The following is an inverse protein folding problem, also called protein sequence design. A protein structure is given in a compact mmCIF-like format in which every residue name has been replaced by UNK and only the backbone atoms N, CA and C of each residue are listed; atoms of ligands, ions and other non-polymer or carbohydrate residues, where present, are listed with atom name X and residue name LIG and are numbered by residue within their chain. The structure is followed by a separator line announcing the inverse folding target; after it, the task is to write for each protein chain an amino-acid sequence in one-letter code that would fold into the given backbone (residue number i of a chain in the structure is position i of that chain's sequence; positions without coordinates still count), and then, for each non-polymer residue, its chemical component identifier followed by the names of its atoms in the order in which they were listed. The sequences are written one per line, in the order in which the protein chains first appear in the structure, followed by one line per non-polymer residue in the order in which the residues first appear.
data_IF_403744161150
#
_entry.id   IF_403744161150
#
_cell.length_a   1.000
_cell.length_b   1.000
_cell.length_c   1.000
_cell.angle_alpha   90.00
_cell.angle_beta   90.00
_cell.angle_gamma   90.00
#
_symmetry.space_group_name_H-M   'P 1'
#
loop_
_entity.id
_entity.type
_entity.pdbx_description
1 polymer ?
#
# COMPACT_ATOMS: atom_id res chain seq x y z
N UNK A 1 -38.39 -3.74 4.71
CA UNK A 1 -37.29 -4.37 4.15
C UNK A 1 -35.99 -4.05 4.95
N UNK A 2 -35.54 -2.80 5.64
CA UNK A 2 -34.49 -2.56 6.63
C UNK A 2 -34.19 -3.52 7.57
N UNK A 3 -35.61 -3.68 8.52
CA UNK A 3 -35.68 -3.72 9.70
C UNK A 3 -35.59 -5.27 10.21
N UNK A 4 -36.19 -5.89 8.73
CA UNK A 4 -35.85 -7.76 8.56
C UNK A 4 -34.69 -7.82 8.09
N UNK A 5 -34.07 -6.96 6.91
CA UNK A 5 -32.36 -7.60 7.56
C UNK A 5 -31.30 -6.97 8.84
N UNK A 6 -31.93 -6.41 9.24
CA UNK A 6 -31.45 -6.09 10.65
C UNK A 6 -31.38 -7.21 11.64
N UNK A 7 -32.80 -7.74 11.81
CA UNK A 7 -33.15 -8.34 12.43
C UNK A 7 -33.17 -9.66 12.05
N UNK A 8 -32.24 -10.51 10.34
CA UNK A 8 -31.59 -11.67 10.26
C UNK A 8 -30.39 -11.58 10.48
N UNK A 9 -29.58 -10.37 10.51
CA UNK A 9 -27.94 -10.53 10.65
C UNK A 9 -28.46 -10.18 12.29
N UNK A 10 -29.12 -9.77 13.36
CA UNK A 10 -28.58 -9.70 14.30
C UNK A 10 -28.98 -11.56 15.04
N UNK A 11 -30.04 -12.22 14.35
CA UNK A 11 -30.19 -13.48 14.44
C UNK A 11 -29.02 -14.36 14.17
N UNK A 12 -28.76 -14.30 12.83
CA UNK A 12 -27.37 -15.10 12.51
C UNK A 12 -26.01 -15.06 13.34
N UNK A 13 -25.99 -13.34 13.87
CA UNK A 13 -24.42 -13.05 14.58
C UNK A 13 -25.29 -13.64 16.23
N UNK A 14 -25.87 -14.02 16.59
CA UNK A 14 -26.25 -14.81 17.98
C UNK A 14 -26.53 -16.22 17.35
N UNK A 15 -26.36 -16.67 16.18
CA UNK A 15 -26.18 -18.29 16.44
C UNK A 15 -25.37 -19.02 15.85
N UNK A 16 -24.67 -18.38 14.99
CA UNK A 16 -23.40 -18.67 14.17
C UNK A 16 -22.18 -18.07 15.23
N UNK A 17 -21.08 -18.93 15.86
CA UNK A 17 -19.94 -18.88 16.29
C UNK A 17 -19.01 -17.94 15.02
N UNK A 18 -18.66 -16.58 15.65
CA UNK A 18 -17.48 -16.20 14.77
C UNK A 18 -16.33 -17.08 14.53
N UNK A 19 -16.13 -17.85 13.42
CA UNK A 19 -14.57 -17.50 13.15
C UNK A 19 -13.85 -17.00 12.59
N UNK A 20 -13.84 -15.26 13.22
CA UNK A 20 -12.98 -14.44 12.72
C UNK A 20 -11.49 -14.37 13.32
N UNK A 21 -10.58 -14.39 12.37
CA UNK A 21 -9.11 -14.29 12.74
C UNK A 21 -8.85 -13.36 13.99
N UNK A 22 -7.60 -13.42 14.07
CA UNK A 22 -7.43 -12.08 15.45
C UNK A 22 -6.91 -11.29 14.75
N UNK A 23 -6.15 -11.34 13.16
CA UNK A 23 -5.68 -10.58 12.70
C UNK A 23 -6.60 -9.07 12.30
N UNK A 24 -8.02 -9.59 12.27
CA UNK A 24 -8.79 -8.85 11.93
C UNK A 24 -9.04 -7.52 12.64
N UNK A 25 -8.54 -7.25 13.69
CA UNK A 25 -8.05 -6.12 14.76
C UNK A 25 -6.82 -5.80 15.05
N UNK A 26 -6.09 -5.97 14.22
CA UNK A 26 -4.76 -5.99 14.37
C UNK A 26 -4.25 -4.93 13.07
N UNK A 27 -3.36 -4.12 14.18
CA UNK A 27 -2.65 -3.06 12.82
C UNK A 27 -1.36 -4.21 12.07
N UNK A 28 -1.06 -3.38 11.22
CA UNK A 28 0.69 -4.14 10.84
C UNK A 28 1.40 -5.06 11.10
N UNK A 29 1.85 -3.75 12.49
CA UNK A 29 3.12 -4.34 13.41
C UNK A 29 2.41 -5.64 14.05
N UNK A 30 1.29 -5.43 14.83
CA UNK A 30 0.83 -6.37 15.72
C UNK A 30 0.33 -7.81 14.79
N UNK A 31 0.21 -7.62 13.61
CA UNK A 31 0.04 -8.59 12.75
C UNK A 31 1.67 -9.33 12.56
N UNK A 32 2.53 -8.56 12.43
CA UNK A 32 3.85 -8.94 12.11
C UNK A 32 4.69 -9.18 13.37
N UNK A 33 4.09 -8.72 14.70
CA UNK A 33 4.26 -9.46 15.80
C UNK A 33 3.88 -10.68 15.86
N UNK A 34 2.54 -11.13 15.65
CA UNK A 34 1.80 -11.77 16.31
C UNK A 34 2.26 -13.64 15.70
N UNK A 35 3.09 -13.37 14.63
CA UNK A 35 3.38 -14.53 13.40
C UNK A 35 4.91 -14.29 14.03
N UNK A 36 5.21 -13.75 14.63
CA UNK A 36 6.84 -13.77 15.95
C UNK A 36 8.48 -13.30 15.19
N UNK A 37 7.60 -12.18 14.39
CA UNK A 37 8.64 -11.31 13.46
C UNK A 37 9.16 -10.23 14.61
N UNK A 38 10.23 -10.01 14.33
CA UNK A 38 10.73 -8.72 14.39
C UNK A 38 10.15 -7.54 13.72
N UNK A 39 9.90 -6.24 14.36
CA UNK A 39 8.89 -5.49 13.71
C UNK A 39 9.85 -4.22 14.02
N UNK A 40 9.82 -3.10 13.30
CA UNK A 40 10.79 -1.56 13.54
C UNK A 40 9.30 -0.52 12.74
N UNK A 41 9.10 0.48 13.33
CA UNK A 41 8.30 1.27 12.52
C UNK A 41 9.01 2.71 12.15
N UNK A 42 9.18 3.63 10.98
CA UNK A 42 9.67 4.79 11.07
C UNK A 42 9.26 6.02 10.45
N UNK A 43 9.07 6.99 10.59
CA UNK A 43 8.57 8.41 10.08
C UNK A 43 9.43 9.06 9.30
N UNK A 44 9.51 9.29 7.79
CA UNK A 44 9.55 9.33 6.67
C UNK A 44 9.10 11.15 6.55
N UNK A 45 9.81 11.90 6.20
CA UNK A 45 9.36 13.30 6.19
C UNK A 45 9.91 13.86 3.82
N UNK A 46 8.31 13.70 3.74
CA UNK A 46 8.40 14.31 2.12
C UNK A 46 8.81 15.76 2.41
N UNK A 47 9.48 15.89 1.23
CA UNK A 47 10.38 17.20 0.78
C UNK A 47 9.29 18.07 0.95
N UNK A 48 7.84 17.58 0.05
CA UNK A 48 6.75 18.64 0.02
C UNK A 48 5.78 19.10 1.64
N UNK A 49 6.47 17.70 2.47
CA UNK A 49 5.61 17.78 3.86
C UNK A 49 4.81 16.94 4.80
N UNK A 50 4.74 16.48 4.06
CA UNK A 50 3.76 14.54 4.07
C UNK A 50 4.73 13.91 5.10
N UNK A 51 4.39 13.22 6.08
CA UNK A 51 4.49 12.56 7.08
C UNK A 51 4.44 10.75 6.80
N UNK A 52 5.70 9.95 5.96
CA UNK A 52 4.69 8.23 5.81
C UNK A 52 5.89 7.20 6.55
N UNK A 53 4.39 6.57 7.11
CA UNK A 53 5.02 5.70 7.88
C UNK A 53 5.64 4.75 7.29
N UNK A 54 6.51 3.76 7.66
CA UNK A 54 7.32 2.73 7.03
C UNK A 54 7.46 2.15 8.23
N UNK A 55 7.24 0.65 7.48
CA UNK A 55 7.64 -0.65 8.75
C UNK A 55 8.58 -1.48 7.76
N UNK A 56 9.13 -2.01 8.91
CA UNK A 56 10.38 -2.52 8.66
C UNK A 56 9.99 -4.03 8.92
N UNK A 57 10.60 -5.29 8.93
CA UNK A 57 11.12 -6.77 9.11
C UNK A 57 12.36 -6.70 8.99
N UNK A 58 13.41 -6.87 9.83
CA UNK A 58 14.72 -6.34 9.51
C UNK A 58 14.86 -7.79 9.43
N UNK A 59 14.43 -9.15 10.00
CA UNK A 59 15.25 -10.69 9.88
C UNK A 59 14.31 -11.21 9.93
N UNK A 60 13.97 -12.74 9.29
CA UNK A 60 12.83 -13.26 9.70
C UNK A 60 13.14 -14.20 11.10
N UNK A 61 12.57 -15.16 11.47
CA UNK A 61 11.92 -15.47 12.77
C UNK A 61 13.32 -16.51 13.22
N UNK A 62 13.69 -17.15 12.64
CA UNK A 62 14.70 -17.53 12.99
C UNK A 62 16.36 -17.08 13.62
N UNK A 63 16.31 -16.12 12.93
CA UNK A 63 17.88 -15.52 13.21
C UNK A 63 17.62 -14.64 14.51
N UNK A 64 17.02 -14.99 15.43
CA UNK A 64 16.94 -14.58 17.05
C UNK A 64 18.14 -15.03 17.34
N UNK A 65 19.48 -15.87 16.70
CA UNK A 65 20.40 -16.29 17.44
C UNK A 65 21.86 -15.70 17.01
N UNK A 66 21.85 -13.99 16.30
CA UNK A 66 23.30 -13.56 16.86
C UNK A 66 23.27 -12.65 17.54
N UNK A 67 22.14 -12.80 18.55
CA UNK A 67 22.97 -12.05 20.23
C UNK A 67 23.45 -13.53 20.36
N UNK A 68 24.76 -13.46 20.33
CA UNK A 68 25.19 -14.60 21.15
C UNK A 68 25.51 -14.26 22.59
N UNK A 69 24.84 -14.96 23.20
CA UNK A 69 24.86 -15.24 24.74
C UNK A 69 25.69 -16.61 24.84
N UNK A 70 26.53 -16.61 24.25
CA UNK A 70 27.51 -18.03 24.68
C UNK A 70 28.40 -17.37 25.53
N UNK A 71 28.20 -17.99 26.89
CA UNK A 71 29.33 -17.49 27.80
C UNK A 71 29.98 -19.13 27.40
N UNK A 72 31.11 -18.97 26.94
CA UNK A 72 31.85 -19.58 26.48
C UNK A 72 33.23 -19.03 26.60
N UNK A 73 34.15 -18.80 27.52
CA UNK A 73 35.32 -18.20 27.44
C UNK A 73 36.23 -17.46 25.97
N UNK A 74 36.30 -16.65 25.48
CA UNK A 74 36.51 -16.16 24.67
C UNK A 74 37.82 -15.79 24.93
N UNK A 75 38.85 -16.96 23.92
CA UNK A 75 40.35 -16.30 23.60
C UNK A 75 40.09 -14.66 22.72
N UNK A 76 41.25 -13.83 23.41
CA UNK A 76 41.43 -12.37 22.95
C UNK A 76 41.99 -12.47 21.22
N UNK A 77 41.07 -12.52 20.24
CA UNK A 77 42.05 -12.20 18.84
C UNK A 77 40.94 -12.79 17.76
N UNK A 78 39.96 -13.11 18.21
CA UNK A 78 39.02 -12.90 16.78
C UNK A 78 38.12 -12.07 16.50
N UNK A 79 38.07 -11.70 15.21
CA UNK A 79 38.09 -10.12 14.97
C UNK A 79 36.13 -10.39 14.78
N UNK A 80 35.76 -9.42 15.44
CA UNK A 80 34.06 -9.08 16.11
C UNK A 80 33.63 -8.84 14.32
N UNK A 81 32.80 -10.55 13.82
CA UNK A 81 32.25 -10.34 12.48
C UNK A 81 30.86 -9.73 12.80
N UNK A 82 30.94 -8.32 12.27
CA UNK A 82 29.88 -7.56 12.04
C UNK A 82 29.38 -8.70 10.48
N UNK A 83 27.77 -9.19 10.82
CA UNK A 83 27.38 -10.16 9.72
C UNK A 83 27.62 -8.85 9.03
N UNK A 84 27.39 -8.90 6.87
CA UNK A 84 27.26 -7.78 6.17
C UNK A 84 25.67 -7.38 6.67
N UNK A 85 25.18 -6.47 6.22
CA UNK A 85 24.03 -5.54 5.97
C UNK A 85 23.06 -6.37 5.07
N UNK A 86 22.47 -6.86 5.91
CA UNK A 86 20.92 -7.96 5.06
C UNK A 86 20.59 -6.60 3.61
N UNK A 87 20.38 -7.22 2.72
CA UNK A 87 20.14 -6.87 1.28
C UNK A 87 18.53 -5.96 1.40
N UNK A 88 18.04 -4.58 1.44
CA UNK A 88 17.28 -4.26 1.44
C UNK A 88 16.27 -4.62 0.57
N UNK A 89 15.03 -4.82 0.74
CA UNK A 89 13.67 -4.82 -0.28
C UNK A 89 12.83 -3.90 0.19
N UNK A 90 12.41 -3.52 -0.55
CA UNK A 90 11.07 -2.24 -0.45
C UNK A 90 9.97 -2.34 -1.18
N UNK A 91 8.80 -2.72 -0.46
CA UNK A 91 8.02 -3.42 -1.02
C UNK A 91 6.53 -2.19 -1.17
N UNK A 92 6.08 -2.13 -2.08
CA UNK A 92 5.33 -1.08 -2.46
C UNK A 92 3.44 -1.47 -2.72
N UNK A 93 2.87 -0.92 -1.81
CA UNK A 93 1.24 -1.32 -2.40
C UNK A 93 0.54 -0.58 -3.37
N UNK A 94 -0.77 -1.21 -3.91
CA UNK A 94 -0.88 -0.33 -5.39
C UNK A 94 -2.57 0.74 -4.17
N UNK A 95 -3.17 0.56 -5.82
CA UNK A 95 -4.13 2.37 -5.59
C UNK A 95 -5.06 1.73 -4.30
N UNK A 96 -5.76 2.44 -3.17
CA UNK A 96 -6.48 2.34 -2.18
C UNK A 96 -6.47 1.00 -1.26
N UNK A 97 -4.93 0.78 -1.14
CA UNK A 97 -4.19 0.19 -0.16
C UNK A 97 -3.30 0.14 0.64
N UNK A 98 -2.56 -0.61 1.63
CA UNK A 98 -1.67 -0.09 2.62
C UNK A 98 -0.54 -1.29 2.80
N UNK A 99 0.30 -1.14 4.04
CA UNK A 99 1.22 -1.97 3.57
C UNK A 99 1.07 -3.19 3.77
N UNK A 100 -0.08 -3.77 5.19
CA UNK A 100 -0.85 -5.23 5.34
C UNK A 100 -0.81 -6.01 4.41
N UNK A 101 -1.23 -5.48 3.12
CA UNK A 101 -0.72 -6.58 1.69
C UNK A 101 0.06 -7.16 2.05
N UNK A 102 1.20 -7.12 2.05
CA UNK A 102 2.66 -7.81 2.18
C UNK A 102 2.41 -8.92 3.03
N UNK A 103 1.73 -8.63 3.91
CA UNK A 103 1.58 -9.73 5.41
C UNK A 103 0.39 -10.50 6.03
N UNK A 104 -0.62 -9.96 5.32
CA UNK A 104 -2.20 -10.41 5.48
C UNK A 104 -2.43 -12.19 5.60
N UNK A 105 -1.35 -12.85 5.34
CA UNK A 105 -1.38 -13.96 4.48
C UNK A 105 -0.59 -14.54 5.19
N UNK A 106 -0.32 -16.16 5.93
CA UNK A 106 0.61 -16.86 6.76
C UNK A 106 1.79 -16.76 6.03
N UNK A 107 3.22 -16.37 7.07
CA UNK A 107 4.39 -16.44 7.03
C UNK A 107 4.78 -17.03 5.64
N UNK A 108 4.09 -18.40 5.41
CA UNK A 108 4.28 -19.03 3.91
C UNK A 108 4.19 -18.60 2.86
N UNK A 109 3.28 -17.50 2.60
CA UNK A 109 2.30 -17.34 1.74
C UNK A 109 2.01 -15.37 1.40
N UNK A 110 3.22 -14.99 2.37
CA UNK A 110 3.01 -13.42 2.78
C UNK A 110 4.54 -13.20 2.13
N UNK A 111 4.88 -12.16 1.08
CA UNK A 111 6.26 -12.17 0.59
C UNK A 111 7.05 -11.71 1.64
N UNK A 112 6.66 -10.86 2.29
CA UNK A 112 7.29 -9.75 3.56
C UNK A 112 7.77 -10.94 4.32
N UNK A 113 7.24 -11.39 4.98
CA UNK A 113 7.65 -12.63 5.60
C UNK A 113 8.39 -13.93 5.21
N UNK A 114 8.13 -13.90 3.99
CA UNK A 114 9.01 -14.94 2.33
C UNK A 114 10.49 -14.26 2.35
N UNK A 115 10.36 -12.83 2.42
CA UNK A 115 11.70 -12.24 2.41
C UNK A 115 12.59 -11.99 3.06
N UNK A 116 11.77 -11.44 4.24
CA UNK A 116 12.44 -12.03 5.78
C UNK A 116 13.21 -13.40 6.13
N UNK A 117 12.33 -14.04 6.42
CA UNK A 117 13.15 -15.87 6.30
C UNK A 117 14.15 -16.18 4.87
N UNK A 118 14.16 -15.33 4.18
CA UNK A 118 14.91 -15.69 3.15
C UNK A 118 16.05 -14.58 3.22
N UNK A 119 16.36 -14.02 4.29
CA UNK A 119 17.67 -13.12 4.88
C UNK A 119 17.33 -11.74 4.32
N UNK A 120 16.55 -11.12 3.91
CA UNK A 120 16.34 -9.39 2.86
C UNK A 120 16.08 -8.97 4.35
N UNK A 121 16.73 -7.54 3.97
CA UNK A 121 15.64 -6.65 5.21
C UNK A 121 14.31 -6.14 4.35
N UNK A 122 13.45 -6.64 5.40
CA UNK A 122 12.05 -6.08 4.54
C UNK A 122 11.56 -4.71 4.97
N UNK A 123 11.46 -3.43 4.10
CA UNK A 123 10.59 -2.47 3.89
C UNK A 123 9.72 -2.40 3.40
N UNK A 124 8.51 -1.82 4.32
CA UNK A 124 6.99 -1.91 3.62
C UNK A 124 6.56 -0.51 3.76
N UNK A 125 6.55 0.64 2.17
CA UNK A 125 6.11 1.58 2.04
C UNK A 125 4.75 1.97 2.19
N UNK A 126 4.33 3.49 2.94
CA UNK A 126 2.93 3.60 2.70
C UNK A 126 3.04 5.17 2.22
N UNK A 127 1.95 4.57 0.67
CA UNK A 127 1.69 5.82 0.30
C UNK A 127 1.17 7.38 0.97
N UNK A 128 1.36 8.59 0.84
CA UNK A 128 0.41 10.08 1.57
C UNK A 128 -0.72 9.36 1.34
N UNK A 129 -1.39 10.02 2.58
CA UNK A 129 -2.89 9.88 2.80
C UNK A 129 -4.05 8.60 2.85
N UNK A 130 -2.90 7.01 2.97
CA UNK A 130 -2.97 5.99 3.71
C UNK A 130 -3.63 6.46 4.58
N UNK A 131 -3.97 5.15 5.79
CA UNK A 131 -4.18 4.67 7.20
C UNK A 131 -2.87 5.47 7.70
N UNK A 132 -2.15 4.60 7.28
CA UNK A 132 -0.80 4.64 7.86
C UNK A 132 0.26 6.49 7.86
N UNK A 133 -0.13 7.21 6.68
CA UNK A 133 0.26 8.25 6.56
C UNK A 133 -0.30 9.46 6.04
N UNK A 134 -1.19 9.91 7.17
CA UNK A 134 -2.06 10.86 7.25
C UNK A 134 -1.75 12.14 7.89
N UNK A 135 -0.77 12.54 8.32
CA UNK A 135 -0.38 13.95 9.03
C UNK A 135 0.73 14.43 7.95
N UNK A 136 0.82 15.99 7.90
CA UNK A 136 1.31 16.97 6.74
C UNK A 136 1.79 18.30 7.90
N UNK A 137 2.94 19.16 7.29
CA UNK A 137 3.26 20.07 8.40
C UNK A 137 2.32 20.97 8.19
N UNK A 138 1.50 21.21 7.48
CA UNK A 138 1.04 22.63 7.19
C UNK A 138 -0.71 22.74 7.24
N UNK A 139 -1.39 21.23 6.89
CA UNK A 139 -2.45 20.92 6.23
C UNK A 139 -3.11 19.98 7.17
N UNK A 140 -4.85 20.06 7.40
CA UNK A 140 -5.57 18.64 7.81
C UNK A 140 -5.58 17.56 7.11
N UNK A 141 -5.60 16.61 7.48
CA UNK A 141 -5.97 15.40 6.45
C UNK A 141 -7.33 15.45 5.93
N UNK A 142 -8.89 16.03 6.06
CA UNK A 142 -9.67 16.69 5.18
C UNK A 142 -9.36 17.50 4.03
N UNK A 143 -8.66 18.91 4.74
CA UNK A 143 -8.64 19.62 3.81
C UNK A 143 -8.21 19.64 2.11
N UNK A 144 -9.00 20.42 1.31
CA UNK A 144 -8.37 20.25 -0.32
C UNK A 144 -6.81 20.20 -0.56
N UNK A 145 -6.21 21.23 0.28
CA UNK A 145 -4.81 21.47 0.00
C UNK A 145 -4.09 19.66 0.51
N UNK A 146 -4.25 19.50 1.64
CA UNK A 146 -3.56 17.84 2.19
C UNK A 146 -3.96 16.89 1.43
N UNK A 147 -5.21 16.87 0.52
CA UNK A 147 -5.62 16.11 -0.47
C UNK A 147 -5.19 16.45 -1.77
N UNK A 148 -4.55 17.04 -2.36
CA UNK A 148 -3.74 17.89 -3.61
C UNK A 148 -3.13 16.89 -4.35
N UNK A 149 -3.02 15.78 -4.17
CA UNK A 149 -1.91 14.75 -4.41
C UNK A 149 -2.23 14.27 -5.54
N UNK A 150 -2.06 13.24 -6.53
CA UNK A 150 -1.88 11.94 -7.19
C UNK A 150 -0.90 10.65 -6.92
N UNK A 151 -1.14 9.93 -8.00
CA UNK A 151 0.22 9.04 -7.91
C UNK A 151 1.36 9.41 -8.42
N UNK A 152 1.36 10.54 -8.93
CA UNK A 152 2.77 11.65 -9.40
C UNK A 152 3.24 12.23 -8.67
N UNK A 153 3.14 12.73 -7.42
CA UNK A 153 3.39 13.19 -5.98
C UNK A 153 3.88 12.16 -5.41
N UNK A 154 2.88 11.06 -5.34
CA UNK A 154 3.90 9.73 -4.44
C UNK A 154 5.23 8.97 -5.56
N UNK A 155 5.08 9.36 -6.83
CA UNK A 155 6.28 8.92 -7.36
C UNK A 155 7.58 10.21 -7.24
N UNK A 156 6.99 11.34 -6.60
CA UNK A 156 8.27 12.56 -7.58
C UNK A 156 8.40 12.97 -6.10
N UNK A 157 7.80 12.49 -4.78
CA UNK A 157 8.15 13.04 -3.11
C UNK A 157 8.70 11.88 -2.78
N UNK A 158 7.10 10.77 -2.59
CA UNK A 158 7.13 9.94 -1.87
C UNK A 158 8.12 9.16 -1.67
N UNK A 159 8.62 8.55 -2.87
CA UNK A 159 10.11 7.61 -3.49
C UNK A 159 10.94 7.78 -3.09
N UNK A 160 11.19 9.11 -3.08
CA UNK A 160 12.60 9.58 -2.75
C UNK A 160 13.54 9.69 -1.57
N UNK A 161 12.03 10.20 -0.61
CA UNK A 161 12.16 10.25 0.89
C UNK A 161 12.35 8.88 1.56
N UNK A 162 11.42 8.07 1.20
CA UNK A 162 11.76 6.67 1.06
C UNK A 162 12.60 6.38 0.66
N UNK A 163 12.75 6.25 -0.27
CA UNK A 163 14.32 5.04 -0.89
C UNK A 163 15.68 5.58 0.00
N UNK A 164 16.16 7.18 0.21
CA UNK A 164 16.96 7.98 0.51
C UNK A 164 17.21 7.40 2.10
N UNK A 165 15.99 7.70 2.90
CA UNK A 165 15.93 7.15 4.03
C UNK A 165 16.46 5.56 4.31
N UNK A 166 15.95 4.95 3.63
CA UNK A 166 16.10 3.18 3.80
C UNK A 166 17.66 3.18 3.68
N UNK A 167 18.34 3.63 2.52
CA UNK A 167 19.78 3.87 2.08
C UNK A 167 20.58 4.06 3.07
N UNK A 168 20.09 5.48 3.61
CA UNK A 168 21.01 6.38 4.77
C UNK A 168 21.01 5.35 6.15
N UNK A 169 19.57 4.47 6.46
CA UNK A 169 19.69 4.08 7.65
C UNK A 169 20.11 2.60 7.78
N UNK A 170 20.45 1.92 6.48
CA UNK A 170 20.90 0.49 6.27
C UNK A 170 21.92 0.91 5.66
N UNK A 171 22.73 2.08 5.48
CA UNK A 171 24.28 1.94 5.17
C UNK A 171 24.35 1.01 3.49
N UNK A 172 23.16 0.37 2.81
CA UNK A 172 22.94 0.10 1.48
C UNK A 172 23.37 1.26 0.45
N UNK A 173 24.04 0.62 -0.44
CA UNK A 173 24.13 1.88 -1.89
C UNK A 173 22.76 1.35 -2.73
N UNK A 174 22.46 0.07 -2.46
CA UNK A 174 21.39 0.15 -3.60
C UNK A 174 20.04 -0.26 -3.05
N UNK A 175 18.95 -0.89 -3.19
CA UNK A 175 17.61 -1.48 -2.79
C UNK A 175 16.80 -2.21 -3.73
N UNK A 176 15.96 -3.44 -3.58
CA UNK A 176 15.17 -4.01 -4.42
C UNK A 176 13.73 -3.30 -4.18
N UNK A 177 13.42 -3.14 -5.13
CA UNK A 177 12.21 -2.62 -5.54
C UNK A 177 10.99 -3.47 -6.33
N UNK A 178 9.93 -3.95 -4.85
CA UNK A 178 9.29 -4.63 -5.64
C UNK A 178 7.64 -4.01 -5.31
N UNK A 179 6.78 -4.08 -6.20
CA UNK A 179 5.49 -3.15 -6.31
C UNK A 179 4.26 -3.37 -6.77
N UNK A 180 3.14 -3.41 -6.47
CA UNK A 180 1.83 -4.18 -6.83
C UNK A 180 1.11 -2.94 -7.19
N UNK A 181 0.28 -3.18 -8.82
CA UNK A 181 -0.63 -1.77 -9.14
C UNK A 181 0.14 -0.43 -9.41
N UNK A 182 -0.58 0.40 -8.33
CA UNK A 182 -0.36 1.94 -8.79
C UNK A 182 1.42 2.22 -8.03
N UNK A 183 2.13 0.78 -6.99
CA UNK A 183 3.28 0.97 -6.72
C UNK A 183 3.92 1.05 -8.14
N UNK A 184 3.97 0.06 -9.35
CA UNK A 184 4.43 -0.13 -10.09
C UNK A 184 4.69 1.14 -11.27
N UNK A 185 3.08 1.93 -10.87
CA UNK A 185 3.28 3.37 -11.63
C UNK A 185 4.58 4.15 -11.02
N UNK A 186 4.39 4.09 -10.23
CA UNK A 186 4.80 5.51 -9.10
C UNK A 186 6.58 5.20 -9.67
N UNK A 187 6.74 3.58 -9.52
CA UNK A 187 8.42 3.44 -9.81
C UNK A 187 8.63 3.72 -11.15
N UNK A 188 7.68 3.68 -11.94
CA UNK A 188 8.45 3.73 -13.60
C UNK A 188 7.54 5.41 -13.57
N UNK A 189 7.18 6.29 -12.66
CA UNK A 189 7.63 7.56 -12.83
C UNK A 189 8.73 7.78 -12.83
N UNK A 190 8.85 7.87 -11.12
CA UNK A 190 10.01 8.07 -10.21
C UNK A 190 11.49 7.20 -11.33
N UNK A 191 11.97 6.26 -11.47
CA UNK A 191 12.74 5.95 -12.21
C UNK A 191 13.58 6.29 -13.77
N UNK A 192 12.17 6.68 -14.32
CA UNK A 192 12.40 7.34 -15.65
C UNK A 192 12.40 8.73 -15.64
N UNK A 193 12.14 9.26 -14.85
CA UNK A 193 12.51 10.74 -14.48
C UNK A 193 13.21 11.43 -13.65
N UNK A 194 13.89 10.63 -12.26
CA UNK A 194 15.23 10.82 -11.81
C UNK A 194 15.72 9.82 -11.54
N UNK A 195 17.09 10.27 -12.57
CA UNK A 195 18.31 9.42 -12.62
C UNK A 195 19.04 9.04 -11.64
N UNK A 196 18.94 9.82 -10.75
CA UNK A 196 19.43 9.31 -9.73
C UNK A 196 19.14 8.57 -8.17
N UNK A 197 17.45 8.73 -8.75
CA UNK A 197 17.01 7.64 -7.76
C UNK A 197 16.75 6.06 -8.51
N UNK A 198 16.95 6.00 -9.94
CA UNK A 198 17.21 5.02 -10.67
C UNK A 198 18.26 4.13 -10.53
N UNK A 199 19.79 4.80 -10.00
CA UNK A 199 20.76 4.10 -9.99
C UNK A 199 20.62 3.69 -8.44
N UNK A 200 20.02 3.81 -7.58
CA UNK A 200 19.83 3.38 -6.35
C UNK A 200 18.85 2.00 -6.42
N UNK A 201 18.40 1.89 -7.49
CA UNK A 201 17.08 0.36 -7.10
C UNK A 201 18.15 -0.67 -8.15
N UNK A 202 18.55 -1.90 -7.50
CA UNK A 202 18.98 -2.82 -7.75
C UNK A 202 17.92 -3.87 -8.59
N UNK A 203 17.07 -4.19 -8.40
CA UNK A 203 15.97 -4.24 -9.58
C UNK A 203 14.86 -3.55 -9.27
N UNK A 204 13.64 -3.60 -10.45
CA UNK A 204 12.73 -3.07 -10.03
C UNK A 204 11.65 -4.53 -10.45
N UNK A 205 10.66 -5.38 -9.30
CA UNK A 205 10.57 -6.49 -9.34
C UNK A 205 8.41 -5.63 -10.08
N UNK A 206 7.69 -5.46 -10.83
CA UNK A 206 6.81 -5.09 -11.23
C UNK A 206 5.35 -6.08 -11.28
N UNK A 207 4.63 -6.27 -10.13
CA UNK A 207 3.32 -7.05 -9.98
C UNK A 207 2.44 -6.75 -10.40
N UNK A 208 1.21 -6.81 -11.33
CA UNK A 208 0.18 -6.48 -12.06
C UNK A 208 0.69 -4.83 -12.25
N UNK A 209 1.74 -4.91 -13.18
CA UNK A 209 2.58 -3.70 -13.85
C UNK A 209 1.06 -2.61 -14.75
N UNK A 210 0.71 -1.66 -14.26
CA UNK A 210 -0.30 -0.53 -14.63
C UNK A 210 0.71 0.98 -15.59
N UNK A 211 0.54 0.98 -16.27
CA UNK A 211 0.98 2.34 -17.35
C UNK A 211 -0.21 3.03 -17.80
N UNK A 212 -0.75 2.24 -18.54
CA UNK A 212 -2.00 2.22 -19.02
C UNK A 212 -3.31 1.50 -18.92
N UNK A 213 -4.83 1.88 -18.67
CA UNK A 213 -5.38 1.76 -18.37
C UNK A 213 -7.41 1.58 -19.60
N UNK A 214 -6.92 2.13 -20.40
CA UNK A 214 -7.93 1.82 -21.58
C UNK A 214 -9.08 0.42 -22.10
N UNK A 215 -7.99 -0.29 -22.18
CA UNK A 215 -8.07 -1.87 -22.05
C UNK A 215 -8.88 -2.78 -20.99
N UNK A 216 -9.33 -1.94 -19.51
CA UNK A 216 -9.30 -2.45 -18.36
C UNK A 216 -10.70 -2.98 -18.37
N UNK A 217 -11.15 -4.54 -18.16
CA UNK A 217 -12.37 -4.78 -18.20
C UNK A 217 -13.18 -5.37 -16.88
N UNK A 218 -12.75 -4.62 -16.26
CA UNK A 218 -13.18 -4.99 -14.37
C UNK A 218 -14.71 -4.27 -14.91
N UNK A 219 -15.74 -4.77 -14.08
CA UNK A 219 -17.17 -4.09 -13.34
C UNK A 219 -16.92 -2.78 -13.23
N UNK A 220 -15.58 -2.61 -12.00
CA UNK A 220 -15.53 -1.34 -11.24
C UNK A 220 -14.96 -0.19 -11.81
N UNK A 221 -14.17 -0.42 -12.71
CA UNK A 221 -13.71 0.93 -14.17
C UNK A 221 -14.82 1.80 -14.70
N UNK A 222 -16.02 0.67 -14.65
CA UNK A 222 -16.89 1.67 -15.04
C UNK A 222 -17.44 3.24 -14.28
N UNK A 223 -17.18 3.26 -13.58
CA UNK A 223 -17.24 4.11 -12.67
C UNK A 223 -16.62 5.14 -13.24
N UNK A 224 -15.29 5.19 -13.49
CA UNK A 224 -14.51 5.89 -14.36
C UNK A 224 -15.41 7.11 -15.34
N UNK A 225 -16.12 6.27 -16.06
CA UNK A 225 -16.76 6.75 -16.95
C UNK A 225 -17.91 7.77 -16.72
N UNK A 226 -18.46 7.57 -15.78
CA UNK A 226 -19.24 8.84 -14.68
C UNK A 226 -18.97 9.84 -14.93
N UNK A 227 -19.35 11.28 -15.25
CA UNK A 227 -19.28 12.35 -15.51
C UNK A 227 -18.21 13.34 -13.78
N UNK A 228 -17.55 13.92 -14.22
CA UNK A 228 -16.45 14.54 -12.47
C UNK A 228 -17.63 14.39 -11.69
N UNK A 229 -18.44 15.65 -11.84
CA UNK A 229 -19.47 15.93 -10.76
C UNK A 229 -20.23 14.98 -9.76
N UNK A 230 -20.36 13.73 -10.81
CA UNK A 230 -21.23 12.37 -10.52
C UNK A 230 -20.27 11.86 -9.69
N UNK A 231 -19.06 11.94 -10.13
CA UNK A 231 -17.80 10.58 -9.27
C UNK A 231 -17.29 11.58 -7.91
N UNK A 232 -17.60 12.92 -7.75
CA UNK A 232 -17.01 14.07 -6.88
C UNK A 232 -18.61 13.49 -5.76
N UNK A 233 -19.68 13.73 -6.40
CA UNK A 233 -20.77 13.31 -5.42
C UNK A 233 -20.77 12.01 -4.88
N UNK A 234 -20.31 10.46 -5.17
CA UNK A 234 -20.40 9.43 -4.86
C UNK A 234 -19.46 9.52 -4.00
N UNK A 235 -18.11 9.85 -4.33
CA UNK A 235 -16.86 9.55 -3.50
C UNK A 235 -16.68 10.22 -2.74
N UNK A 236 -17.30 11.60 -3.15
CA UNK A 236 -16.70 13.09 -1.91
C UNK A 236 -15.26 13.92 -2.84
N UNK A 237 -15.21 15.10 -1.49
CA UNK A 237 -14.48 16.02 -2.74
C UNK A 237 -12.93 15.65 -2.37
N UNK A 238 -12.29 15.18 -1.46
CA UNK A 238 -10.96 15.06 -0.62
C UNK A 238 -10.34 14.38 0.01
N UNK A 239 -10.57 13.73 0.55
CA UNK A 239 -9.71 12.23 0.39
C UNK A 239 -11.43 10.98 0.54
N UNK A 240 -10.97 9.94 0.07
CA UNK A 240 -12.08 9.38 -0.51
C UNK A 240 -11.97 8.29 -0.04
N UNK A 241 -12.69 7.03 0.61
CA UNK A 241 -12.33 5.94 0.92
C UNK A 241 -12.26 5.76 2.14
N UNK A 242 -11.95 6.44 2.85
CA UNK A 242 -11.60 7.05 4.46
C UNK A 242 -13.00 6.31 5.47
N UNK A 243 -12.97 5.15 6.40
CA UNK A 243 -13.97 5.04 6.71
C UNK A 243 -13.55 4.84 8.28
N UNK A 244 -14.54 5.39 9.23
CA UNK A 244 -14.21 5.03 10.57
C UNK A 244 -13.38 3.63 10.66
N UNK A 245 -12.69 3.32 11.69
CA UNK A 245 -11.58 2.41 11.96
C UNK A 245 -12.88 0.69 12.59
N UNK A 246 -13.50 1.62 13.39
CA UNK A 246 -14.51 0.69 13.99
C UNK A 246 -15.30 0.32 13.62
N UNK A 247 -16.14 1.23 12.51
CA UNK A 247 -17.07 0.78 11.30
C UNK A 247 -16.57 -0.41 10.60
N UNK A 248 -15.15 0.03 10.40
CA UNK A 248 -14.31 -0.98 8.75
C UNK A 248 -14.27 -2.26 9.70
N UNK A 249 -14.16 -2.73 11.13
CA UNK A 249 -13.96 -3.88 11.40
C UNK A 249 -15.47 -4.22 12.13
N UNK A 250 -16.49 -4.23 12.66
CA UNK A 250 -17.38 -4.21 12.62
C UNK A 250 -17.90 -5.16 11.04
N UNK A 251 -17.51 -4.02 9.96
CA UNK A 251 -18.15 -4.55 8.36
C UNK A 251 -17.20 -5.75 8.24
N UNK A 252 -16.21 -6.30 8.21
CA UNK A 252 -15.12 -6.85 8.21
C UNK A 252 -15.55 -7.89 8.99
N UNK A 253 -15.90 -8.06 10.00
CA UNK A 253 -16.05 -8.92 10.83
C UNK A 253 -17.76 -9.75 9.94
N UNK A 254 -18.74 -9.08 9.96
CA UNK A 254 -19.74 -9.67 8.94
C UNK A 254 -19.07 -10.75 8.35
N UNK A 255 -18.17 -10.58 7.07
CA UNK A 255 -17.61 -11.28 6.57
C UNK A 255 -16.99 -12.66 6.83
N UNK A 256 -17.07 -12.95 8.49
CA UNK A 256 -16.45 -14.01 9.06
C UNK A 256 -17.93 -15.23 9.31
N UNK A 257 -18.94 -14.86 8.87
CA UNK A 257 -19.79 -15.65 8.59
C UNK A 257 -20.30 -16.25 7.47
N UNK A 258 -20.48 -17.97 7.02
CA UNK A 258 -20.60 -17.84 5.59
C UNK A 258 -21.40 -17.51 4.81
N UNK A 259 -22.19 -17.32 5.50
CA UNK A 259 -23.56 -16.53 4.53
C UNK A 259 -23.12 -15.30 3.80
N UNK A 260 -21.83 -14.74 4.57
CA UNK A 260 -21.63 -13.16 3.42
C UNK A 260 -20.15 -13.01 2.88
N UNK A 261 -19.82 -14.43 2.83
CA UNK A 261 -18.58 -14.99 2.55
C UNK A 261 -18.34 -14.49 0.98
N UNK A 262 -19.53 -15.26 0.73
CA UNK A 262 -19.90 -14.84 -1.20
C UNK A 262 -20.07 -13.52 -1.49
N UNK A 263 -20.69 -12.66 -0.66
CA UNK A 263 -20.63 -11.07 -0.72
C UNK A 263 -19.84 -10.18 -0.69
N UNK A 264 -18.77 -10.86 0.53
CA UNK A 264 -17.12 -9.79 0.68
C UNK A 264 -16.48 -10.24 -0.07
N UNK A 265 -16.33 -11.39 -0.70
CA UNK A 265 -15.37 -11.24 -2.23
C UNK A 265 -15.71 -10.96 -3.34
N UNK A 266 -17.00 -10.34 -3.77
CA UNK A 266 -17.13 -9.59 -4.67
C UNK A 266 -16.48 -8.04 -4.65
N UNK A 267 -16.17 -7.77 -3.09
CA UNK A 267 -15.38 -6.73 -3.08
C UNK A 267 -13.81 -6.73 -3.67
N UNK A 268 -13.60 -7.82 -3.09
CA UNK A 268 -12.67 -7.80 -4.12
C UNK A 268 -12.67 -8.60 -5.55
N UNK A 269 -13.39 -9.09 -6.14
CA UNK A 269 -13.36 -9.34 -7.33
C UNK A 269 -13.51 -8.64 -8.23
N UNK A 270 -14.96 -7.08 -8.19
CA UNK A 270 -14.88 -6.15 -8.81
C UNK A 270 -13.67 -5.30 -9.25
N UNK A 271 -12.82 -5.29 -8.55
CA UNK A 271 -11.77 -4.10 -8.66
C UNK A 271 -10.48 -5.44 -9.68
N UNK A 272 -10.06 -6.58 -8.80
CA UNK A 272 -9.43 -7.79 -9.34
C UNK A 272 -9.53 -8.71 -10.45
N UNK A 273 -10.69 -8.86 -10.62
CA UNK A 273 -11.45 -9.80 -11.51
C UNK A 273 -11.65 -11.17 -10.64
N UNK A 274 -12.41 -12.20 -11.02
CA UNK A 274 -12.60 -13.30 -10.54
C UNK A 274 -11.45 -14.54 -10.72
N UNK A 275 -11.39 -15.23 -9.50
CA UNK A 275 -10.38 -16.38 -9.49
C UNK A 275 -10.90 -16.71 -8.44
N UNK A 276 -10.42 -18.06 -8.74
CA UNK A 276 -10.19 -19.20 -7.37
C UNK A 276 -9.36 -19.37 -6.87
N UNK A 277 -7.83 -18.44 -6.48
CA UNK A 277 -7.05 -18.39 -5.98
C UNK A 277 -7.33 -17.58 -4.61
N UNK A 278 -8.50 -17.17 -4.42
CA UNK A 278 -8.18 -16.02 -2.96
C UNK A 278 -8.85 -17.37 -2.12
N UNK A 279 -8.24 -17.25 -0.73
CA UNK A 279 -8.37 -17.80 0.29
C UNK A 279 -10.06 -17.08 0.97
N UNK A 280 -10.90 -17.58 0.79
CA UNK A 280 -11.91 -17.18 0.89
C UNK A 280 -12.30 -17.10 2.76
N UNK A 281 -11.62 -18.00 3.46
CA UNK A 281 -11.69 -18.35 4.83
C UNK A 281 -10.80 -16.89 5.58
N UNK A 282 -9.94 -16.48 4.88
CA UNK A 282 -9.61 -14.85 5.19
C UNK A 282 -9.83 -13.71 4.95
N UNK A 283 -11.14 -13.43 4.14
CA UNK A 283 -11.78 -12.49 3.83
C UNK A 283 -12.07 -11.06 4.45
N UNK A 284 -12.15 -11.45 5.90
CA UNK A 284 -12.55 -11.18 7.11
C UNK A 284 -11.26 -10.03 6.92
N UNK A 285 -10.37 -10.91 7.57
CA UNK A 285 -8.96 -9.98 7.71
C UNK A 285 -8.55 -9.25 5.88
N UNK A 286 -9.07 -9.51 5.11
CA UNK A 286 -8.41 -8.61 4.07
C UNK A 286 -9.69 -7.37 3.93
N UNK A 287 -10.38 -7.67 3.90
CA UNK A 287 -11.92 -6.67 4.12
C UNK A 287 -11.66 -5.45 5.66
N UNK A 288 -10.73 -6.07 6.50
CA UNK A 288 -10.76 -4.94 7.90
C UNK A 288 -9.57 -3.97 6.95
N UNK A 289 -8.45 -4.22 5.87
CA UNK A 289 -7.66 -4.00 5.58
C UNK A 289 -7.67 -3.12 4.43
N UNK A 290 -8.84 -3.27 3.55
CA UNK A 290 -9.15 -3.03 2.28
C UNK A 290 -10.68 -2.52 2.06
N UNK A 291 -10.74 -1.69 1.42
CA UNK A 291 -10.08 0.04 1.07
C UNK A 291 -9.52 0.72 1.56
N UNK A 292 -8.49 1.27 1.77
CA UNK A 292 -7.99 2.51 2.39
C UNK A 292 -7.80 3.47 1.35
N UNK A 293 -8.07 4.75 2.41
CA UNK A 293 -7.59 5.85 1.64
C UNK A 293 -6.96 6.42 0.84
N UNK A 294 -7.55 7.27 -0.17
CA UNK A 294 -6.97 8.56 -0.95
C UNK A 294 -7.24 9.40 -1.17
N UNK A 295 -6.66 10.59 -2.09
CA UNK A 295 -6.99 12.07 -2.24
C UNK A 295 -8.35 11.19 -4.15
N UNK A 296 -9.30 12.32 -3.99
CA UNK A 296 -9.98 12.10 -5.34
C UNK A 296 -9.24 12.43 -6.27
N UNK A 297 -8.20 13.22 -6.15
CA UNK A 297 -6.98 13.78 -7.10
C UNK A 297 -6.66 12.66 -8.18
N UNK A 298 -6.36 11.68 -7.34
CA UNK A 298 -5.76 10.66 -7.69
C UNK A 298 -6.29 9.50 -8.44
N UNK A 299 -7.49 9.30 -8.10
CA UNK A 299 -9.24 8.81 -8.84
C UNK A 299 -9.16 9.42 -9.99
N UNK A 300 -9.15 11.01 -10.00
CA UNK A 300 -9.36 11.55 -11.10
C UNK A 300 -8.25 11.26 -12.35
N UNK A 301 -7.31 11.08 -11.69
CA UNK A 301 -5.68 11.10 -12.61
C UNK A 301 -5.71 9.98 -13.23
N UNK A 302 -6.50 8.51 -12.23
CA UNK A 302 -6.37 7.25 -12.76
C UNK A 302 -7.99 6.51 -13.96
N UNK A 303 -8.87 8.14 -14.07
CA UNK A 303 -9.93 8.83 -14.87
C UNK A 303 -9.01 9.40 -16.08
N UNK A 304 -8.37 9.93 -16.03
CA UNK A 304 -7.78 10.18 -17.08
C UNK A 304 -7.23 9.71 -18.19
N UNK A 305 -6.14 8.59 -17.39
CA UNK A 305 -5.19 7.86 -18.02
C UNK A 305 -6.41 6.83 -18.86
N UNK A 306 -7.80 6.40 -18.11
CA UNK A 306 -8.40 5.26 -18.56
C UNK A 306 -9.15 6.29 -19.94
N UNK A 307 -9.16 7.74 -19.91
CA UNK A 307 -10.16 7.98 -20.79
C UNK A 307 -9.23 8.24 -21.86
N UNK A 308 -8.20 8.55 -22.10
CA UNK A 308 -7.44 9.01 -22.53
C UNK A 308 -6.57 7.41 -23.36
N UNK A 309 -6.28 7.10 -22.42
CA UNK A 309 -5.34 5.44 -22.84
C UNK A 309 -3.98 6.24 -22.82
N UNK A 310 -3.43 7.40 -22.26
CA UNK A 310 -1.99 7.97 -22.75
C UNK A 310 -1.89 7.63 -21.22
N UNK A 311 -0.15 7.41 -20.93
CA UNK A 311 0.24 7.82 -19.83
C UNK A 311 0.61 8.41 -19.25
N UNK A 312 0.56 9.91 -18.74
CA UNK A 312 0.51 11.26 -18.75
C UNK A 312 0.73 11.94 -17.08
N UNK A 313 0.66 13.07 -17.44
CA UNK A 313 0.94 13.67 -15.67
C UNK A 313 -0.89 14.51 -15.67
N UNK A 314 -1.23 14.84 -14.44
CA UNK A 314 -2.24 15.03 -14.09
C UNK A 314 -2.76 15.98 -15.04
N UNK A 315 -3.67 16.15 -15.71
CA UNK A 315 -4.65 17.61 -16.53
C UNK A 315 -5.11 18.22 -15.66
N UNK A 316 -4.92 19.34 -15.35
CA UNK A 316 -5.53 20.26 -14.71
C UNK A 316 -6.43 21.45 -15.34
N UNK A 317 -6.40 20.91 -16.67
CA UNK A 317 -7.43 22.07 -17.65
C UNK A 317 -6.76 23.00 -17.74
N UNK A 318 -7.68 24.12 -17.82
CA UNK A 318 -7.22 25.51 -17.82
C UNK A 318 -5.69 26.19 -16.88
N UNK A 319 -5.84 25.09 -15.70
CA UNK A 319 -4.73 25.44 -14.81
C UNK A 319 -2.97 24.87 -15.28
N UNK A 320 -3.33 24.14 -16.05
CA UNK A 320 -2.22 23.21 -16.70
C UNK A 320 -1.00 24.27 -16.85
N UNK A 321 -1.16 25.58 -17.19
CA UNK A 321 -0.14 26.74 -17.20
C UNK A 321 0.53 27.05 -15.94
N UNK A 322 -0.50 26.70 -14.78
CA UNK A 322 0.17 27.00 -13.41
C UNK A 322 1.27 26.71 -12.62
N UNK A 323 1.04 25.22 -13.32
CA UNK A 323 1.42 23.71 -13.05
C UNK A 323 2.49 23.17 -13.52
N UNK A 324 2.71 23.34 -14.92
CA UNK A 324 3.42 22.77 -16.15
C UNK A 324 4.10 24.36 -16.62
N UNK A 325 3.57 25.35 -16.65
CA UNK A 325 4.00 26.37 -17.61
C UNK A 325 3.70 26.25 -19.10
N UNK A 326 2.95 24.91 -19.28
CA UNK A 326 2.52 25.14 -20.61
C UNK A 326 1.11 24.69 -20.74
N UNK A 327 0.02 24.63 -21.61
CA UNK A 327 -1.10 24.82 -22.14
C UNK A 327 -1.26 22.87 -21.73
N UNK A 328 -0.43 21.91 -22.70
CA UNK A 328 -0.69 20.61 -22.40
C UNK A 328 0.07 19.84 -21.25
N UNK A 329 -0.64 19.26 -20.52
CA UNK A 329 0.45 18.48 -19.92
C UNK A 329 1.67 17.17 -20.63
N UNK A 330 2.19 17.39 -20.06
CA UNK A 330 3.61 16.37 -20.10
C UNK A 330 3.25 14.72 -20.08
N UNK A 331 3.87 13.84 -21.06
CA UNK A 331 4.24 12.78 -20.84
C UNK A 331 5.31 12.25 -20.45
N UNK A 332 5.58 11.30 -19.63
CA UNK A 332 6.76 10.39 -18.66
C UNK A 332 7.45 9.79 -19.78
N UNK A 333 8.66 10.27 -20.23
CA UNK A 333 9.70 9.57 -20.60
C UNK A 333 9.72 8.15 -20.29
N UNK A 334 8.77 7.35 -20.84
CA UNK A 334 9.46 5.34 -20.09
C UNK A 334 10.35 5.46 -21.66
N UNK A 335 11.78 5.55 -21.24
CA UNK A 335 13.36 5.05 -22.08
C UNK A 335 12.80 3.85 -21.81
N UNK A 336 11.67 2.70 -22.46
CA UNK A 336 12.07 1.00 -22.64
C UNK A 336 13.11 0.76 -23.38
#
# INVERSE_FOLDING_TARGET
MMWLFVAISYLICTTESSSASPEVSMDVGEIVRYHGYPYEEHEVVTEDGYYLTLQRIPHGRDNLGSTSTSHQAETPGSSMFCHPPKPAVLLQHGLVLEGSNWVTNLPNRSLGFILADAGYDVWIGNSRGNSWSRKHKEFEFHSEKYSSYSFHEMAMFDLPATINYILQKTGQEQLYYVAYSQGTTTGFIAFSSIPELDRKIKMFFALAPITTSSNMKSPLVRVLDLPEGLIKLILGRTVVFDKDEILKRVTSRLCSYTFFKSFCSLVLYLPGGFTNSLNVSRIDVYLSHYPDSTSLKNMLHWRQLYQTGEFKYYDYGSDNMLHYNQVREIHPHLSV
#
